data_IF_306228039081
#
_entry.id   IF_306228039081
#
_cell.length_a   1.000
_cell.length_b   1.000
_cell.length_c   1.000
_cell.angle_alpha   90.00
_cell.angle_beta   90.00
_cell.angle_gamma   90.00
#
_symmetry.space_group_name_H-M   'P 1'
#
loop_
_entity.id
_entity.type
_entity.pdbx_description
1 polymer ?
#
# COMPACT_ATOMS: atom_id res chain seq x y z
N UNK A 1 11.26 -7.30 13.04
CA UNK A 1 10.09 -7.07 12.65
C UNK A 1 8.27 -6.72 13.38
N UNK A 2 8.11 -5.36 12.26
CA UNK A 2 6.95 -5.18 12.11
C UNK A 2 5.45 -5.41 12.32
N UNK A 3 4.98 -5.13 13.32
CA UNK A 3 3.85 -5.55 14.00
C UNK A 3 3.24 -5.60 12.62
N UNK A 4 2.54 -6.63 12.66
CA UNK A 4 1.28 -6.92 11.59
C UNK A 4 -0.01 -6.01 11.95
N UNK A 5 -0.18 -4.91 11.42
CA UNK A 5 -1.10 -3.78 12.04
C UNK A 5 -2.33 -4.25 11.12
N UNK A 6 -3.26 -4.24 12.09
CA UNK A 6 -4.82 -4.41 11.26
C UNK A 6 -5.29 -3.07 10.91
N UNK A 7 -4.58 -3.05 9.61
CA UNK A 7 -4.71 -1.54 8.77
C UNK A 7 -6.61 -1.61 8.19
N UNK A 8 -6.69 -0.19 7.45
CA UNK A 8 -8.47 -0.27 7.09
C UNK A 8 -8.29 0.46 6.35
N UNK A 9 -8.81 0.29 5.28
CA UNK A 9 -9.34 1.43 4.33
C UNK A 9 -9.95 2.74 4.71
N UNK A 10 -9.58 4.12 4.83
CA UNK A 10 -9.86 5.25 5.02
C UNK A 10 -8.98 5.36 6.34
N UNK A 11 -7.94 4.66 6.85
CA UNK A 11 -6.80 4.56 8.00
C UNK A 11 -5.68 6.16 7.36
N UNK A 12 -5.68 6.66 8.58
CA UNK A 12 -4.26 7.50 7.75
C UNK A 12 -2.51 6.61 8.35
N UNK A 13 -1.85 6.46 7.40
CA UNK A 13 -0.68 6.01 7.24
C UNK A 13 0.68 6.74 6.84
N UNK A 14 1.24 6.23 7.20
CA UNK A 14 3.12 6.31 6.44
C UNK A 14 3.29 5.41 5.69
N UNK A 15 3.64 5.98 4.79
CA UNK A 15 4.17 4.90 3.67
C UNK A 15 5.48 4.84 3.23
N UNK A 16 6.46 3.94 3.53
CA UNK A 16 7.59 3.65 3.11
C UNK A 16 8.15 3.39 1.41
N UNK A 17 8.42 4.69 0.67
CA UNK A 17 8.54 4.80 -0.67
C UNK A 17 9.91 3.91 -1.31
N UNK A 18 10.02 3.38 -2.46
CA UNK A 18 11.20 3.12 -2.89
C UNK A 18 12.13 3.79 -2.78
N UNK A 19 12.20 5.10 -2.65
CA UNK A 19 13.27 5.96 -2.43
C UNK A 19 13.40 5.97 -0.87
N UNK A 20 13.41 5.28 -0.06
CA UNK A 20 13.37 5.10 1.38
C UNK A 20 12.68 6.11 1.98
N UNK A 21 11.95 7.38 1.27
CA UNK A 21 11.64 8.72 1.95
C UNK A 21 9.98 7.93 3.01
N UNK A 22 9.49 8.06 3.49
CA UNK A 22 8.21 8.22 4.60
C UNK A 22 7.26 9.44 3.65
N UNK A 23 6.06 8.95 3.33
CA UNK A 23 5.04 9.85 2.96
C UNK A 23 3.73 9.79 3.67
N UNK A 24 3.17 10.90 4.39
CA UNK A 24 2.07 10.69 4.61
C UNK A 24 0.63 10.49 3.87
N UNK A 25 -0.09 9.71 3.69
CA UNK A 25 -1.48 9.60 3.06
C UNK A 25 -2.38 8.33 3.88
N UNK A 26 -3.83 8.33 2.88
CA UNK A 26 -4.61 7.23 3.63
C UNK A 26 -4.96 6.21 2.70
N UNK A 27 -5.33 4.81 3.34
CA UNK A 27 -5.17 3.81 2.56
C UNK A 27 -6.68 3.86 1.72
N UNK A 28 -6.90 3.98 0.40
CA UNK A 28 -7.95 3.77 -0.20
C UNK A 28 -8.79 2.19 -0.33
N UNK A 29 -7.72 1.43 -0.78
CA UNK A 29 -7.92 -0.13 -0.94
C UNK A 29 -7.59 -0.87 -0.24
N UNK A 30 -8.12 -2.50 0.04
CA UNK A 30 -7.90 -3.21 0.13
C UNK A 30 -7.85 -4.41 -0.44
N UNK A 31 -6.88 -4.80 -1.40
CA UNK A 31 -6.55 -5.90 -2.41
C UNK A 31 -6.16 -7.45 -1.79
N UNK A 32 -6.01 -7.40 -0.23
CA UNK A 32 -5.73 -8.89 0.51
C UNK A 32 -6.50 -9.90 0.25
N UNK A 33 -7.82 -9.51 0.13
CA UNK A 33 -8.73 -10.78 -0.47
C UNK A 33 -8.78 -11.25 -1.56
N UNK A 34 -8.23 -10.88 -2.62
CA UNK A 34 -8.32 -10.74 -3.92
C UNK A 34 -6.93 -12.17 -4.08
N UNK A 35 -7.29 -13.57 -3.83
CA UNK A 35 -6.10 -14.64 -3.91
C UNK A 35 -6.26 -14.84 -5.23
N UNK A 36 -4.80 -14.73 -5.83
CA UNK A 36 -4.76 -15.06 -6.96
C UNK A 36 -4.22 -14.43 -8.37
N UNK A 37 -4.63 -13.35 -8.58
CA UNK A 37 -4.55 -12.24 -9.39
C UNK A 37 -3.27 -11.29 -9.80
N UNK A 38 -2.29 -12.06 -10.66
CA UNK A 38 -1.61 -10.76 -10.40
C UNK A 38 -2.26 -9.36 -11.30
N UNK A 39 -2.19 -7.95 -10.77
CA UNK A 39 -2.47 -7.07 -11.06
C UNK A 39 -1.78 -6.98 -12.30
N UNK A 40 -2.96 -7.12 -13.67
CA UNK A 40 -2.64 -6.93 -14.97
C UNK A 40 -2.93 -5.59 -15.18
N UNK A 41 -2.65 -4.74 -15.52
CA UNK A 41 -2.85 -3.51 -16.30
C UNK A 41 -2.24 -3.62 -17.70
N UNK A 42 -2.89 -4.26 -18.57
CA UNK A 42 -2.62 -4.65 -20.22
C UNK A 42 -1.78 -6.06 -20.42
N UNK A 43 -0.58 -5.54 -20.77
CA UNK A 43 -0.11 -7.35 -20.62
C UNK A 43 1.79 -6.93 -20.00
N UNK A 44 1.37 -6.11 -19.07
CA UNK A 44 2.85 -5.86 -18.15
C UNK A 44 2.62 -5.86 -16.94
N UNK A 45 3.50 -7.02 -16.41
CA UNK A 45 3.22 -7.63 -14.55
C UNK A 45 4.25 -6.17 -14.15
N UNK A 46 3.36 -5.94 -13.37
CA UNK A 46 3.98 -4.73 -12.40
C UNK A 46 4.04 -4.77 -10.98
N UNK A 47 4.15 -5.93 -10.57
CA UNK A 47 4.77 -6.25 -9.37
C UNK A 47 4.78 -7.69 -9.23
N UNK A 48 5.44 -8.13 -8.35
CA UNK A 48 5.57 -9.50 -7.31
C UNK A 48 4.19 -9.25 -6.15
N UNK A 49 4.12 -10.71 -5.51
CA UNK A 49 2.53 -11.12 -5.16
C UNK A 49 2.20 -9.70 -4.25
N UNK A 50 1.15 -9.09 -5.02
CA UNK A 50 -0.04 -8.55 -4.34
C UNK A 50 0.28 -7.41 -3.41
N UNK A 51 0.58 -6.36 -3.58
CA UNK A 51 0.95 -5.04 -2.47
C UNK A 51 -0.52 -4.83 -2.15
N UNK A 52 -0.66 -5.34 -1.12
CA UNK A 52 -2.11 -5.40 0.01
C UNK A 52 -2.88 -3.83 -0.40
N UNK A 53 -2.18 -2.78 -0.30
CA UNK A 53 -2.72 -1.38 0.04
C UNK A 53 -2.71 -0.54 -1.20
N UNK A 54 -3.89 0.49 -1.32
CA UNK A 54 -3.73 1.48 -1.90
C UNK A 54 -3.50 2.42 -1.32
N UNK A 55 -2.45 3.57 -1.16
CA UNK A 55 -2.15 4.73 -0.20
C UNK A 55 -2.50 5.78 -1.55
N UNK A 56 -3.63 6.35 -1.12
CA UNK A 56 -3.52 8.01 -1.52
C UNK A 56 -2.63 8.66 -0.64
N UNK A 57 -1.32 9.57 -1.81
CA UNK A 57 -0.26 10.44 -0.55
C UNK A 57 -0.88 11.43 -0.84
N UNK A 58 -0.53 12.06 0.63
CA UNK A 58 -1.24 13.62 0.92
C UNK A 58 -1.19 14.87 -0.07
N UNK A 59 0.38 14.81 -0.83
CA UNK A 59 1.29 15.07 -1.74
C UNK A 59 0.14 15.19 -3.32
N UNK A 60 -0.71 14.00 -3.27
CA UNK A 60 -1.76 13.75 -3.96
C UNK A 60 -0.28 12.54 -4.65
N UNK A 61 -1.37 11.93 -5.81
CA UNK A 61 -0.94 10.37 -6.67
C UNK A 61 -0.79 8.81 -5.92
N UNK A 62 -0.72 8.26 -6.06
CA UNK A 62 -1.39 6.61 -5.23
C UNK A 62 0.11 5.91 -5.51
N UNK A 63 -0.32 5.15 -4.21
CA UNK A 63 1.38 4.43 -4.10
C UNK A 63 0.53 2.93 -3.65
N UNK A 64 1.17 1.75 -4.07
CA UNK A 64 0.91 0.75 -3.69
C UNK A 64 1.82 0.06 -2.45
N UNK A 65 1.12 -0.26 -1.66
CA UNK A 65 2.49 -0.89 -0.56
C UNK A 65 1.64 -2.30 0.33
N UNK A 66 3.22 -2.85 0.80
CA UNK A 66 2.05 -4.07 1.66
C UNK A 66 2.16 -3.71 3.38
N UNK A 67 1.98 -4.42 3.90
CA UNK A 67 1.38 -4.23 5.21
C UNK A 67 2.99 -3.78 6.45
N UNK A 68 4.03 -4.31 5.62
CA UNK A 68 5.25 -4.09 6.05
C UNK A 68 5.71 -2.10 6.25
N UNK A 69 5.53 -1.86 4.92
CA UNK A 69 6.22 -0.75 4.59
C UNK A 69 4.90 0.19 5.55
N UNK A 70 3.86 -0.25 5.93
CA UNK A 70 2.80 0.75 6.89
C UNK A 70 3.29 1.49 8.21
N UNK A 71 3.91 2.70 8.17
CA UNK A 71 3.39 2.80 9.82
C UNK A 71 2.56 3.63 10.24
N UNK A 72 1.95 3.96 11.17
CA UNK A 72 1.01 4.83 11.71
C UNK A 72 1.27 6.10 11.71
N UNK A 73 0.52 7.26 11.01
CA UNK A 73 0.37 8.19 11.28
C UNK A 73 0.09 9.06 12.50
N UNK A 74 0.81 9.09 13.05
CA UNK A 74 0.52 9.90 14.30
C UNK A 74 -0.11 11.32 14.66
#
# INVERSE_FOLDING_TARGET
MAKRGDWSVGQRVRVKAVDGQQRAGVIVEDFGDTPGRAVTVGDVRIAEPSRRWAVQLDAGGLVFADSVDLDNAK
#
